data_IF_227405071027
#
_entry.id   IF_227405071027
#
_cell.length_a   1.000
_cell.length_b   1.000
_cell.length_c   1.000
_cell.angle_alpha   90.00
_cell.angle_beta   90.00
_cell.angle_gamma   90.00
#
_symmetry.space_group_name_H-M   'P 1'
#
loop_
_entity.id
_entity.type
_entity.pdbx_description
1 polymer ?
#
# COMPACT_ATOMS: atom_id res chain seq x y z
N UNK A 1 -5.70 22.80 -12.69
CA UNK A 1 -7.55 23.19 -12.46
C UNK A 1 -7.52 22.83 -10.84
N UNK A 2 -8.03 24.24 -11.08
CA UNK A 2 -8.54 24.52 -9.03
C UNK A 2 -9.98 24.20 -8.91
N UNK A 3 -11.24 23.98 -9.52
CA UNK A 3 -12.36 23.63 -9.59
C UNK A 3 -12.93 23.09 -10.60
N UNK A 4 -13.19 21.92 -10.78
CA UNK A 4 -14.13 21.41 -11.93
C UNK A 4 -15.83 21.12 -11.04
N UNK A 5 -17.05 22.02 -12.00
CA UNK A 5 -18.40 21.83 -11.58
C UNK A 5 -18.82 21.31 -12.63
N UNK A 6 -19.72 20.20 -12.81
CA UNK A 6 -20.47 19.23 -14.00
C UNK A 6 -21.44 19.76 -13.62
N UNK A 7 -22.91 20.25 -14.41
CA UNK A 7 -24.16 20.52 -13.63
C UNK A 7 -25.63 20.98 -15.21
N UNK A 8 -26.37 20.42 -15.01
CA UNK A 8 -27.02 19.02 -14.39
C UNK A 8 -25.73 17.70 -14.86
N UNK A 9 -25.40 16.85 -14.16
CA UNK A 9 -25.46 15.63 -14.64
C UNK A 9 -26.71 14.39 -14.48
N UNK A 10 -26.91 14.12 -15.72
CA UNK A 10 -28.09 13.25 -15.91
C UNK A 10 -27.61 12.12 -16.41
N UNK A 11 -27.78 10.93 -15.56
CA UNK A 11 -27.50 9.62 -15.44
C UNK A 11 -29.00 8.72 -15.55
N UNK A 12 -28.61 7.70 -16.74
CA UNK A 12 -29.41 7.05 -17.62
C UNK A 12 -28.77 5.75 -17.56
N UNK A 13 -29.41 4.66 -18.56
CA UNK A 13 -28.89 3.48 -18.98
C UNK A 13 -28.08 3.27 -19.45
N UNK A 14 -26.36 3.09 -18.48
CA UNK A 14 -25.47 3.15 -19.33
C UNK A 14 -24.87 3.99 -19.69
N UNK A 15 -25.55 5.65 -19.75
CA UNK A 15 -24.49 6.33 -19.70
C UNK A 15 -24.62 7.58 -18.88
N UNK A 16 -24.04 8.72 -18.61
CA UNK A 16 -24.04 9.98 -18.19
C UNK A 16 -23.64 11.09 -19.19
N UNK A 17 -24.45 11.93 -19.08
CA UNK A 17 -24.30 13.29 -19.73
C UNK A 17 -23.93 14.63 -19.13
N UNK A 18 -23.43 15.91 -19.68
CA UNK A 18 -23.05 16.50 -18.17
C UNK A 18 -23.90 17.72 -19.65
N UNK A 19 -24.65 18.79 -19.49
CA UNK A 19 -24.82 19.62 -20.12
C UNK A 19 -24.68 20.83 -19.79
N UNK A 20 -23.42 21.21 -18.66
CA UNK A 20 -22.64 22.53 -18.62
C UNK A 20 -21.59 22.25 -17.93
N UNK A 21 -20.01 22.39 -17.77
CA UNK A 21 -18.93 22.58 -16.73
C UNK A 21 -18.30 23.95 -16.57
N UNK A 22 -18.02 24.00 -15.51
CA UNK A 22 -17.08 25.56 -15.19
C UNK A 22 -16.25 24.86 -14.43
N UNK A 23 -14.80 25.07 -15.64
CA UNK A 23 -13.76 24.86 -15.21
C UNK A 23 -12.91 26.13 -14.62
N UNK A 24 -12.07 26.24 -13.29
CA UNK A 24 -11.52 27.38 -12.63
C UNK A 24 -10.11 26.63 -13.03
N UNK A 25 -9.05 27.83 -13.41
CA UNK A 25 -7.77 27.50 -13.50
C UNK A 25 -7.07 28.25 -12.69
N UNK A 26 -6.52 28.22 -11.85
CA UNK A 26 -5.29 28.90 -11.30
C UNK A 26 -4.17 29.19 -11.79
N UNK A 27 -3.38 29.98 -12.66
CA UNK A 27 -2.39 29.91 -13.27
C UNK A 27 -1.20 30.43 -12.85
N UNK A 28 -1.40 30.50 -11.52
CA UNK A 28 -0.14 30.42 -10.32
C UNK A 28 0.17 29.27 -9.95
N UNK A 29 -0.74 28.18 -10.22
CA UNK A 29 -0.58 26.55 -9.56
C UNK A 29 0.73 26.46 -10.49
N UNK A 30 2.08 26.38 -9.48
CA UNK A 30 3.02 25.29 -9.90
C UNK A 30 3.02 23.54 -9.96
N UNK A 31 3.16 22.98 -11.24
CA UNK A 31 2.75 21.45 -10.86
C UNK A 31 3.85 20.86 -9.62
N UNK A 32 2.80 20.23 -8.50
CA UNK A 32 3.80 19.51 -7.74
C UNK A 32 4.47 18.74 -8.20
N UNK A 33 5.44 18.21 -7.98
CA UNK A 33 6.92 16.94 -8.75
C UNK A 33 5.86 15.63 -8.52
N UNK A 34 4.61 15.60 -7.66
CA UNK A 34 4.02 14.66 -7.87
C UNK A 34 3.09 14.94 -8.95
N UNK A 35 2.97 13.43 -9.94
CA UNK A 35 1.85 13.56 -10.89
C UNK A 35 0.91 13.44 -10.48
N UNK A 36 -0.17 13.15 -9.08
CA UNK A 36 -1.31 13.17 -8.81
C UNK A 36 -1.76 14.44 -7.87
N UNK A 37 -0.64 15.25 -7.18
CA UNK A 37 -0.57 15.89 -5.97
C UNK A 37 -2.16 16.86 -6.23
N UNK A 38 -2.64 16.85 -6.95
CA UNK A 38 -4.05 17.73 -7.47
C UNK A 38 -5.38 17.41 -7.19
N UNK A 39 -4.86 15.52 -6.95
CA UNK A 39 -6.15 15.00 -6.75
C UNK A 39 -6.56 15.04 -5.28
N UNK A 40 -7.95 14.47 -4.88
CA UNK A 40 -8.52 14.49 -3.29
C UNK A 40 -7.81 12.77 -2.73
N UNK A 41 -8.27 12.08 -4.00
CA UNK A 41 -7.51 10.71 -3.61
C UNK A 41 -7.01 10.62 -4.68
N UNK A 42 -5.97 9.44 -4.39
CA UNK A 42 -4.60 8.93 -5.13
C UNK A 42 -5.67 7.53 -5.81
N UNK A 43 -4.72 7.72 -7.05
CA UNK A 43 -5.46 6.44 -8.07
C UNK A 43 -3.99 5.04 -7.41
N UNK A 44 -4.91 3.80 -7.38
CA UNK A 44 -4.16 2.89 -7.12
C UNK A 44 -3.45 2.52 -7.92
N UNK A 45 -2.16 2.57 -7.60
CA UNK A 45 -0.77 2.98 -8.46
C UNK A 45 -0.39 1.51 -8.60
N UNK A 46 -1.04 1.10 -9.90
CA UNK A 46 -0.65 -0.46 -10.88
C UNK A 46 0.48 -0.42 -11.56
N UNK A 47 0.98 0.77 -11.83
CA UNK A 47 2.38 0.21 -12.16
C UNK A 47 3.64 0.04 -10.94
N UNK A 48 3.02 -0.68 -9.83
CA UNK A 48 3.68 -1.16 -8.65
C UNK A 48 3.54 -2.74 -8.95
N UNK A 49 2.42 -2.99 -9.99
CA UNK A 49 2.06 -4.71 -9.67
C UNK A 49 3.30 -5.29 -10.90
N UNK A 50 3.91 -6.97 -10.36
CA UNK A 50 4.88 -7.36 -10.83
C UNK A 50 4.84 -9.00 -10.61
N UNK A 51 5.38 -9.80 -11.33
CA UNK A 51 5.55 -11.50 -10.75
C UNK A 51 6.71 -10.84 -10.51
N UNK A 52 7.75 -11.51 -9.44
CA UNK A 52 8.89 -11.28 -9.12
C UNK A 52 9.46 -12.76 -8.63
N UNK A 53 10.45 -13.25 -9.19
CA UNK A 53 11.18 -14.62 -9.11
C UNK A 53 11.66 -14.87 -7.53
N UNK A 54 11.77 -15.64 -6.88
CA UNK A 54 12.84 -15.33 -5.78
C UNK A 54 14.01 -16.15 -6.33
N UNK A 55 14.89 -16.72 -5.51
CA UNK A 55 16.52 -16.92 -5.69
C UNK A 55 16.01 -18.31 -5.98
N UNK A 56 15.19 -19.23 -5.25
CA UNK A 56 14.75 -20.75 -5.24
C UNK A 56 13.83 -20.97 -6.58
N UNK A 57 13.67 -19.73 -7.50
CA UNK A 57 12.81 -20.10 -8.49
C UNK A 57 11.12 -19.93 -8.25
N UNK A 58 10.59 -19.43 -6.94
CA UNK A 58 9.30 -19.33 -6.55
C UNK A 58 8.55 -18.02 -7.21
N UNK A 59 8.10 -17.55 -7.66
CA UNK A 59 7.24 -16.61 -8.05
C UNK A 59 6.39 -16.02 -7.02
N UNK A 60 6.68 -15.07 -7.65
CA UNK A 60 5.60 -14.58 -6.33
C UNK A 60 4.97 -13.26 -7.24
N UNK A 61 3.23 -12.75 -7.06
CA UNK A 61 2.87 -11.42 -7.11
C UNK A 61 2.79 -10.58 -6.35
N UNK A 62 3.65 -9.77 -6.95
CA UNK A 62 3.69 -8.33 -6.02
C UNK A 62 2.92 -6.96 -6.46
N UNK A 63 2.51 -6.64 -5.52
CA UNK A 63 1.30 -5.59 -5.39
C UNK A 63 0.93 -4.69 -4.63
N UNK A 64 0.60 -3.15 -4.77
CA UNK A 64 -0.19 -2.26 -3.56
C UNK A 64 -1.16 -3.04 -2.93
N UNK A 65 -1.54 -3.06 -1.41
CA UNK A 65 -2.67 -3.76 -0.90
C UNK A 65 -4.18 -3.10 -1.35
N UNK A 66 -5.09 -4.18 -1.63
CA UNK A 66 -6.40 -3.24 -1.65
C UNK A 66 -7.52 -3.46 -0.53
N UNK A 67 -8.91 -2.32 -0.32
CA UNK A 67 -9.43 -2.87 0.80
C UNK A 67 -10.02 -3.99 0.79
N UNK A 68 -10.38 -5.09 -0.97
CA UNK A 68 -10.67 -6.38 -0.86
C UNK A 68 -9.83 -7.47 -0.17
N UNK A 69 -8.48 -6.93 -0.07
CA UNK A 69 -7.50 -7.83 0.79
C UNK A 69 -7.58 -8.16 2.30
N UNK A 70 -8.89 -7.21 3.44
CA UNK A 70 -9.11 -7.67 4.63
C UNK A 70 -8.98 -9.16 4.40
N UNK A 71 -9.64 -10.19 3.99
CA UNK A 71 -9.83 -11.64 4.63
C UNK A 71 -8.34 -12.04 4.56
N UNK A 72 -7.81 -11.51 3.01
CA UNK A 72 -5.98 -12.08 3.13
C UNK A 72 -5.28 -11.58 4.00
N UNK A 73 -5.66 -10.36 4.88
CA UNK A 73 -4.68 -9.87 5.75
C UNK A 73 -5.19 -10.07 6.87
N UNK A 74 -6.12 -10.52 7.51
CA UNK A 74 -6.55 -11.09 8.74
C UNK A 74 -6.28 -12.83 8.56
N UNK A 75 -6.54 -13.89 7.64
CA UNK A 75 -5.48 -14.78 7.26
C UNK A 75 -4.10 -14.71 7.80
N UNK A 76 -3.48 -13.98 6.91
CA UNK A 76 -2.38 -13.76 7.07
C UNK A 76 -1.45 -13.53 8.29
N UNK A 77 -2.04 -12.60 8.93
CA UNK A 77 -1.63 -11.52 10.07
C UNK A 77 -2.11 -12.93 11.55
N UNK A 78 -2.89 -13.55 11.17
CA UNK A 78 -3.73 -15.11 12.11
C UNK A 78 -2.80 -16.23 12.26
N UNK A 79 -1.99 -16.03 10.74
CA UNK A 79 -1.43 -17.78 10.48
C UNK A 79 0.24 -17.19 11.30
N UNK A 80 0.80 -15.64 11.44
CA UNK A 80 1.87 -15.56 12.29
C UNK A 80 2.20 -16.30 13.09
N UNK A 81 3.86 -16.56 13.66
CA UNK A 81 3.84 -17.32 15.26
C UNK A 81 4.25 -15.79 16.14
N UNK A 82 3.15 -16.66 17.32
CA UNK A 82 3.24 -15.38 18.43
C UNK A 82 3.91 -14.80 18.36
N UNK A 83 5.46 -14.87 18.38
CA UNK A 83 6.84 -14.21 17.80
C UNK A 83 6.72 -13.19 16.84
N UNK A 84 6.29 -13.70 16.16
CA UNK A 84 6.25 -12.75 14.75
C UNK A 84 5.31 -11.54 14.67
N UNK A 85 3.96 -11.86 15.30
CA UNK A 85 2.95 -10.80 15.44
C UNK A 85 3.92 -10.06 16.12
N UNK A 86 4.86 -10.36 17.73
CA UNK A 86 4.94 -9.58 18.81
C UNK A 86 5.92 -8.79 18.50
N UNK A 87 6.81 -8.88 17.52
CA UNK A 87 7.89 -8.57 16.59
C UNK A 87 7.48 -6.79 15.93
N UNK A 88 6.19 -7.75 15.51
CA UNK A 88 5.43 -6.65 14.41
C UNK A 88 4.43 -5.44 14.69
N UNK A 89 3.79 -6.06 15.88
CA UNK A 89 2.73 -4.78 16.14
C UNK A 89 3.10 -4.25 17.43
N UNK A 90 4.23 -5.26 18.61
CA UNK A 90 5.02 -4.91 19.96
C UNK A 90 4.12 -4.99 21.27
N UNK A 91 3.32 -5.70 20.73
CA UNK A 91 2.33 -6.51 22.00
C UNK A 91 1.24 -7.64 21.57
N UNK A 92 0.78 -8.47 22.10
CA UNK A 92 0.36 -9.36 22.49
C UNK A 92 -0.86 -9.02 21.33
N UNK A 93 -0.99 -9.14 20.21
CA UNK A 93 -2.34 -9.26 19.10
C UNK A 93 -3.04 -10.98 19.37
N UNK A 94 -4.10 -10.93 18.60
CA UNK A 94 -5.23 -11.95 19.04
C UNK A 94 -5.16 -12.23 17.63
N UNK A 95 -5.88 -11.08 17.06
CA UNK A 95 -6.88 -10.95 15.82
C UNK A 95 -6.93 -9.49 15.93
N UNK A 96 -6.86 -9.23 14.36
CA UNK A 96 -7.48 -7.55 13.71
C UNK A 96 -8.85 -7.70 13.81
N UNK A 97 -8.90 -6.36 14.62
CA UNK A 97 -10.70 -5.57 14.51
C UNK A 97 -10.55 -5.56 13.03
N UNK A 98 -12.05 -5.11 12.87
CA UNK A 98 -12.47 -4.40 11.68
C UNK A 98 -12.11 -3.39 11.38
N UNK A 99 -11.39 -2.75 12.69
CA UNK A 99 -10.94 -0.94 12.47
C UNK A 99 -9.63 -1.21 11.97
N UNK A 100 -8.74 -2.21 12.56
CA UNK A 100 -7.60 -2.43 12.02
C UNK A 100 -7.24 -2.61 10.63
N UNK A 101 -8.52 -3.61 10.23
CA UNK A 101 -8.30 -4.39 8.87
C UNK A 101 -8.65 -3.33 8.12
N UNK A 102 -9.59 -2.52 7.88
CA UNK A 102 -9.89 -1.23 7.08
C UNK A 102 -8.75 -0.20 7.43
N UNK A 103 -7.99 0.16 8.57
CA UNK A 103 -6.72 0.83 8.31
C UNK A 103 -6.08 0.37 7.43
N UNK A 104 -5.42 -1.36 7.62
CA UNK A 104 -4.35 -1.85 7.26
C UNK A 104 -4.78 -2.01 5.56
N UNK A 105 -5.69 -1.98 5.03
CA UNK A 105 -6.17 -2.46 3.27
C UNK A 105 -6.59 -0.78 2.77
N UNK A 106 -7.60 -0.19 3.22
CA UNK A 106 -7.42 1.53 3.20
C UNK A 106 -6.77 2.28 2.75
N UNK A 107 -5.65 2.46 2.04
CA UNK A 107 -4.38 2.69 2.44
C UNK A 107 -4.94 4.30 1.32
N UNK A 108 -3.98 5.24 2.31
CA UNK A 108 -4.45 6.53 1.01
C UNK A 108 -2.76 6.84 0.93
N UNK A 109 -2.92 6.25 -1.02
CA UNK A 109 -1.68 6.30 -1.44
C UNK A 109 -0.82 7.53 -2.14
N UNK A 110 -1.18 8.79 -1.52
CA UNK A 110 -0.43 10.33 -1.55
C UNK A 110 0.91 9.97 -0.31
N UNK A 111 0.24 9.10 0.82
CA UNK A 111 0.53 9.03 2.32
C UNK A 111 1.41 7.90 2.39
N UNK A 112 1.37 7.15 2.13
CA UNK A 112 1.30 6.06 2.59
C UNK A 112 0.94 4.79 1.23
N UNK A 113 2.19 3.59 1.61
CA UNK A 113 2.34 2.60 0.51
C UNK A 113 2.58 1.39 1.46
N UNK A 114 1.64 0.39 1.00
CA UNK A 114 1.66 -1.15 1.35
C UNK A 114 2.06 -1.77 0.29
N UNK A 115 2.99 -2.47 0.33
CA UNK A 115 2.70 -3.58 -0.68
C UNK A 115 2.77 -5.11 -0.55
N UNK A 116 2.01 -6.27 -0.69
CA UNK A 116 1.63 -7.24 -0.85
C UNK A 116 2.56 -8.14 -1.85
N UNK A 117 3.36 -9.82 -0.94
CA UNK A 117 3.53 -10.58 -1.59
C UNK A 117 2.90 -11.21 -1.69
N UNK A 118 2.40 -12.46 -2.56
CA UNK A 118 1.23 -12.89 -2.53
C UNK A 118 2.03 -14.74 -3.69
N UNK A 119 1.68 -15.60 -2.80
CA UNK A 119 1.76 -16.78 -3.47
C UNK A 119 0.32 -17.22 -3.74
N UNK A 120 0.59 -18.08 -4.78
CA UNK A 120 -0.63 -19.15 -5.60
C UNK A 120 -0.52 -20.57 -4.54
N UNK A 121 -0.88 -21.11 -3.61
CA UNK A 121 -0.90 -22.22 -3.51
C UNK A 121 -2.25 -22.88 -4.16
N UNK A 122 -1.84 -23.24 -5.06
CA UNK A 122 -2.48 -24.25 -5.86
C UNK A 122 -4.45 -23.41 -6.35
N UNK A 123 -4.26 -22.82 -6.69
CA UNK A 123 -5.39 -21.68 -6.72
C UNK A 123 -5.96 -21.32 -5.94
N UNK A 124 -5.14 -20.98 -4.84
CA UNK A 124 -5.30 -20.10 -3.55
C UNK A 124 -4.72 -19.43 -3.33
N UNK A 125 -4.78 -17.78 -3.36
CA UNK A 125 -3.91 -16.55 -3.01
C UNK A 125 -3.67 -16.63 -1.81
N UNK A 126 -2.50 -16.51 -1.18
CA UNK A 126 -2.32 -16.08 0.18
C UNK A 126 -1.16 -15.12 0.57
N UNK A 127 -1.37 -14.08 1.36
CA UNK A 127 -0.07 -13.23 1.90
C UNK A 127 0.69 -14.26 2.39
N UNK A 128 2.27 -13.65 1.89
CA UNK A 128 3.73 -14.39 2.49
C UNK A 128 4.44 -13.21 2.76
N UNK A 129 4.00 -11.79 2.42
CA UNK A 129 4.89 -10.77 2.90
C UNK A 129 3.86 -9.44 2.96
N UNK A 130 4.61 -8.62 4.11
CA UNK A 130 3.51 -7.32 3.59
C UNK A 130 5.17 -5.98 4.14
N UNK A 131 5.03 -5.36 3.14
CA UNK A 131 6.04 -4.55 3.48
C UNK A 131 5.53 -2.72 3.21
N UNK A 132 5.43 -2.11 4.55
CA UNK A 132 4.73 -0.49 4.22
C UNK A 132 5.04 0.61 4.80
N UNK A 133 4.80 1.93 4.65
CA UNK A 133 4.79 3.02 4.92
C UNK A 133 4.35 4.05 4.87
N UNK A 134 4.23 4.25 5.97
CA UNK A 134 3.65 5.68 6.49
C UNK A 134 4.32 7.01 6.62
N UNK A 135 3.98 8.11 5.68
CA UNK A 135 4.74 9.49 5.59
C UNK A 135 4.26 9.98 6.73
N UNK A 136 5.28 10.83 7.53
CA UNK A 136 5.47 11.80 8.19
C UNK A 136 4.85 13.45 7.67
N UNK A 137 4.32 14.06 8.76
CA UNK A 137 3.62 15.54 7.96
C UNK A 137 4.65 16.39 7.45
N UNK A 138 6.17 16.33 7.59
CA UNK A 138 7.07 16.74 7.48
C UNK A 138 7.30 16.70 5.55
N UNK A 139 7.25 15.53 5.01
CA UNK A 139 6.74 14.85 3.83
C UNK A 139 8.05 14.62 3.33
N UNK A 140 9.10 14.33 3.89
CA UNK A 140 10.35 14.20 3.94
C UNK A 140 10.76 12.50 4.57
N UNK A 141 10.15 12.27 5.38
CA UNK A 141 10.45 11.30 6.11
C UNK A 141 9.27 9.98 6.01
N UNK A 142 9.16 8.82 6.65
CA UNK A 142 8.32 8.08 7.00
C UNK A 142 8.66 6.73 7.75
N UNK A 143 8.00 6.24 8.42
CA UNK A 143 7.54 4.93 9.49
C UNK A 143 7.35 3.88 8.49
N UNK A 144 8.46 3.20 8.54
CA UNK A 144 8.21 1.56 8.15
C UNK A 144 7.82 0.21 9.00
N UNK A 145 7.21 -0.82 8.19
CA UNK A 145 7.30 -2.03 8.71
C UNK A 145 7.26 -3.07 7.70
N UNK A 146 7.85 -4.35 8.13
CA UNK A 146 7.95 -5.42 7.25
C UNK A 146 7.44 -6.27 8.09
N UNK A 147 6.35 -7.15 7.40
CA UNK A 147 6.60 -8.56 8.33
C UNK A 147 6.23 -9.75 7.00
N UNK A 148 7.06 -10.97 7.23
CA UNK A 148 7.16 -12.00 6.05
C UNK A 148 6.99 -13.57 7.08
N UNK A 149 5.56 -14.00 6.59
CA UNK A 149 5.08 -15.39 7.27
C UNK A 149 6.35 -16.42 7.77
N UNK A 150 6.62 -16.86 8.70
CA UNK A 150 7.02 -17.92 9.23
C UNK A 150 8.11 -18.63 8.20
N UNK A 151 7.39 -19.74 7.43
CA UNK A 151 7.14 -20.33 6.11
C UNK A 151 8.22 -20.12 5.20
N UNK A 152 8.28 -18.45 5.19
CA UNK A 152 8.65 -17.84 3.81
C UNK A 152 9.65 -16.54 4.26
N UNK A 153 10.37 -16.84 5.57
CA UNK A 153 11.43 -15.97 6.11
C UNK A 153 12.97 -16.93 5.57
N UNK A 154 13.70 -16.29 5.44
CA UNK A 154 14.89 -16.41 5.05
C UNK A 154 14.81 -16.95 3.35
N UNK A 155 13.83 -16.86 3.06
CA UNK A 155 13.81 -16.72 1.15
C UNK A 155 13.88 -15.79 0.20
N UNK A 156 14.46 -14.10 1.37
CA UNK A 156 14.54 -13.14 0.60
C UNK A 156 13.27 -12.20 0.61
N UNK A 157 11.93 -12.43 0.79
CA UNK A 157 10.68 -12.04 0.35
C UNK A 157 10.94 -10.90 1.31
N UNK A 158 11.65 -10.65 2.66
CA UNK A 158 11.50 -9.22 3.37
C UNK A 158 12.64 -8.54 2.27
N UNK A 159 13.51 -8.47 1.87
CA UNK A 159 14.36 -7.71 1.07
C UNK A 159 13.79 -7.56 0.20
N UNK A 160 13.41 -8.13 -1.11
CA UNK A 160 12.64 -7.85 -2.35
C UNK A 160 11.82 -6.76 -2.07
N UNK A 161 10.84 -7.15 -0.94
CA UNK A 161 9.76 -5.93 -0.51
C UNK A 161 10.20 -4.49 0.17
N UNK A 162 11.50 -4.65 0.70
CA UNK A 162 11.81 -3.74 0.38
C UNK A 162 12.62 -2.66 -0.32
N UNK A 163 13.25 -3.16 -0.99
CA UNK A 163 14.27 -2.92 -2.40
C UNK A 163 12.73 -2.17 -2.95
N UNK A 164 12.02 -2.79 -3.20
CA UNK A 164 10.78 -1.66 -3.87
C UNK A 164 9.56 -0.88 -3.26
N UNK A 165 10.03 -0.89 -2.01
CA UNK A 165 9.00 0.19 -1.04
C UNK A 165 10.26 1.65 -0.61
N UNK A 166 11.34 0.75 -0.77
CA UNK A 166 12.70 2.35 -0.45
C UNK A 166 12.65 2.81 -2.32
N UNK A 167 12.45 1.85 -3.09
CA UNK A 167 12.34 2.73 -4.67
C UNK A 167 11.65 3.67 -5.07
N UNK A 168 10.08 3.07 -4.06
CA UNK A 168 8.91 3.89 -4.38
C UNK A 168 8.90 5.27 -3.58
N UNK A 169 9.60 5.26 -2.24
CA UNK A 169 9.90 6.18 -1.17
C UNK A 169 10.55 7.01 -1.67
N UNK A 170 11.92 6.86 -2.95
CA UNK A 170 12.64 7.53 -3.61
C UNK A 170 11.87 8.20 -4.47
N UNK A 171 11.56 7.46 -5.23
CA UNK A 171 10.54 8.12 -6.53
C UNK A 171 9.71 9.37 -6.06
N UNK A 172 9.34 8.98 -4.86
CA UNK A 172 7.90 10.68 -4.20
C UNK A 172 8.98 11.13 -3.04
N UNK A 173 10.21 11.03 -2.97
CA UNK A 173 11.06 12.48 -2.67
C UNK A 173 11.31 12.05 -1.05
N UNK A 174 10.96 11.29 -0.74
CA UNK A 174 11.29 11.10 0.58
C UNK A 174 12.49 10.51 0.82
N UNK A 175 13.18 11.37 2.06
CA UNK A 175 14.80 11.06 2.22
C UNK A 175 15.03 10.34 3.45
N UNK A 176 13.81 9.81 4.35
CA UNK A 176 13.91 8.84 5.44
C UNK A 176 13.12 8.62 5.39
N UNK A 177 13.62 7.09 5.69
CA UNK A 177 12.52 6.16 6.19
C UNK A 177 13.52 5.30 7.62
N UNK A 178 12.13 5.71 8.72
CA UNK A 178 12.50 5.69 10.17
C UNK A 178 11.77 3.79 10.11
N UNK A 179 12.00 3.16 11.66
CA UNK A 179 11.82 1.75 12.13
C UNK A 179 12.21 1.46 12.96
N UNK A 180 11.21 0.78 14.14
CA UNK A 180 11.44 0.32 15.21
C UNK A 180 11.66 -1.14 15.49
N UNK A 181 12.24 -1.61 15.66
CA UNK A 181 13.14 -2.71 15.84
C UNK A 181 13.42 -3.25 17.28
N UNK A 182 12.66 -4.21 17.75
CA UNK A 182 13.21 -4.84 19.39
C UNK A 182 14.67 -5.59 19.70
N UNK A 183 15.21 -4.74 20.67
CA UNK A 183 16.59 -5.45 20.42
C UNK A 183 16.59 -7.70 20.26
N UNK A 184 16.01 -7.72 20.65
CA UNK A 184 16.06 -9.35 20.29
C UNK A 184 15.19 -9.97 19.17
N UNK A 185 15.10 -9.30 18.21
CA UNK A 185 14.52 -9.37 16.68
C UNK A 185 15.63 -9.25 16.00
#
# INVERSE_FOLDING_TARGET
>A
VRTLALYPVRVGAGRAEIAAARVVIDARFKPTARSYGHMAIHPYPIELVANVPLRDGTVLHVRPIMPEDAELERAFVHGLSEQTRYFRFFYRLHELTPAMLARFTQVDYDRELALVAIADNAGTPAFVGVARYIGHPDQESAEFAVVVADAWQNRGVARMLMERLIDCARKRGLKRLEGAVLRNN
#
